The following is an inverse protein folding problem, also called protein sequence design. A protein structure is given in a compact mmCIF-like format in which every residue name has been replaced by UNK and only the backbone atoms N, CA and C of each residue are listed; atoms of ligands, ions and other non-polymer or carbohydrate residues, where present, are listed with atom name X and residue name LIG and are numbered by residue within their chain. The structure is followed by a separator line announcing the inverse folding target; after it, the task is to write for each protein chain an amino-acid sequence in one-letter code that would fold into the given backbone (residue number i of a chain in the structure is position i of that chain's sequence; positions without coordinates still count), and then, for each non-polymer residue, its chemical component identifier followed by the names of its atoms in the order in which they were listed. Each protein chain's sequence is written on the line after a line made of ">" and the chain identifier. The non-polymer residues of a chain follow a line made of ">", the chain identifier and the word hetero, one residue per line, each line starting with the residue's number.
data_IF_823829289183
#
_entry.id   IF_823829289183
#
_cell.length_a   1.000
_cell.length_b   1.000
_cell.length_c   1.000
_cell.angle_alpha   90.00
_cell.angle_beta   90.00
_cell.angle_gamma   90.00
#
_symmetry.space_group_name_H-M   'P 1'
#
loop_
_entity.id
_entity.type
_entity.pdbx_description
1 polymer ?
#
# COMPACT_ATOMS: atom_id res chain seq x y z
N UNK A 1 -4.63 0.64 -7.01
CA UNK A 1 -5.37 -0.05 -8.21
C UNK A 1 -4.38 0.89 -9.27
N UNK A 2 -3.15 0.17 -9.70
CA UNK A 2 -2.35 1.24 -10.67
C UNK A 2 -1.77 -0.11 -11.89
N UNK A 3 -2.51 -0.38 -12.88
CA UNK A 3 -2.38 -1.50 -13.96
C UNK A 3 -3.20 -0.70 -15.29
N UNK A 4 -2.75 -0.01 -15.70
CA UNK A 4 -3.09 0.66 -17.21
C UNK A 4 -4.89 1.56 -16.78
N UNK A 5 -4.87 2.34 -15.72
CA UNK A 5 -5.80 3.48 -15.95
C UNK A 5 -5.11 4.65 -16.49
N UNK A 6 -6.09 4.67 -17.40
CA UNK A 6 -5.73 6.41 -18.90
C UNK A 6 -5.71 7.31 -17.91
N UNK A 7 -5.85 7.49 -16.92
CA UNK A 7 -6.03 8.97 -16.15
C UNK A 7 -4.78 9.33 -15.68
N UNK A 8 -3.82 9.49 -16.14
CA UNK A 8 -2.15 10.29 -15.52
C UNK A 8 -2.30 11.10 -14.02
N UNK A 9 -3.92 11.82 -13.48
CA UNK A 9 -4.00 12.37 -12.15
C UNK A 9 -4.06 11.11 -11.06
N UNK A 10 -4.90 10.47 -11.11
CA UNK A 10 -4.79 9.04 -10.14
C UNK A 10 -4.44 8.10 -9.86
N UNK A 11 -3.63 8.13 -10.80
CA UNK A 11 -2.04 6.80 -10.69
C UNK A 11 -1.16 7.90 -9.57
N UNK A 12 -1.09 9.62 -9.61
CA UNK A 12 -0.03 10.03 -8.87
C UNK A 12 -0.68 9.89 -7.31
N UNK A 13 -1.87 9.71 -7.05
CA UNK A 13 -2.21 9.43 -5.63
C UNK A 13 -2.18 8.45 -4.91
N UNK A 14 -1.97 7.57 -6.22
CA UNK A 14 -2.28 5.93 -5.91
C UNK A 14 -1.24 5.34 -5.63
N UNK A 15 0.12 6.03 -5.34
CA UNK A 15 1.44 5.65 -4.87
C UNK A 15 1.95 5.46 -3.14
N UNK A 16 2.34 4.34 -2.90
CA UNK A 16 2.74 4.07 -1.69
C UNK A 16 4.52 4.55 -1.17
N UNK A 17 4.97 4.76 -2.48
CA UNK A 17 6.46 5.15 -1.85
C UNK A 17 6.64 6.21 -3.35
N UNK A 18 7.73 7.20 -3.47
CA UNK A 18 8.41 7.57 -4.73
C UNK A 18 9.72 7.93 -4.11
N UNK A 19 10.74 7.80 -5.24
CA UNK A 19 12.01 7.91 -5.17
C UNK A 19 11.93 8.67 -5.97
N UNK A 20 13.43 10.16 -6.19
CA UNK A 20 13.70 10.49 -7.01
C UNK A 20 15.39 10.90 -7.37
N UNK A 21 15.46 10.89 -8.32
CA UNK A 21 17.21 10.78 -8.67
C UNK A 21 17.50 11.89 -9.30
N UNK A 22 16.40 13.37 -9.05
CA UNK A 22 17.12 14.77 -9.61
C UNK A 22 16.66 15.00 -10.86
N UNK A 23 16.69 13.85 -11.77
CA UNK A 23 16.01 13.57 -13.45
C UNK A 23 15.09 12.95 -13.94
N UNK A 24 14.80 11.92 -12.46
CA UNK A 24 13.34 11.35 -13.43
C UNK A 24 12.61 10.90 -11.91
N UNK A 25 11.19 10.93 -11.43
CA UNK A 25 10.87 10.34 -10.07
C UNK A 25 10.25 9.12 -10.78
N UNK A 26 10.02 8.40 -9.81
CA UNK A 26 9.78 6.94 -9.86
C UNK A 26 8.32 6.89 -8.92
N UNK A 27 6.78 6.83 -8.55
CA UNK A 27 6.18 6.44 -8.15
C UNK A 27 5.75 4.73 -7.94
N UNK A 28 5.72 4.06 -6.85
CA UNK A 28 5.62 3.10 -6.17
C UNK A 28 4.27 2.69 -6.08
N UNK A 29 3.84 1.76 -6.79
CA UNK A 29 2.50 1.13 -6.18
C UNK A 29 2.98 -0.42 -5.59
N UNK A 30 1.27 -0.80 -5.18
CA UNK A 30 1.75 -2.38 -4.74
C UNK A 30 2.01 -3.28 -5.36
N UNK A 31 1.61 -3.44 -7.03
CA UNK A 31 1.96 -4.22 -8.01
C UNK A 31 2.20 -3.95 -9.51
N UNK A 32 3.22 -2.26 -9.51
CA UNK A 32 3.58 -1.42 -10.44
C UNK A 32 4.36 -0.45 -9.71
N UNK A 33 4.98 0.02 -11.01
CA UNK A 33 5.71 1.47 -11.01
C UNK A 33 4.96 1.72 -11.90
N UNK A 34 5.53 3.47 -11.74
CA UNK A 34 5.56 4.55 -13.00
C UNK A 34 6.63 5.48 -12.81
N UNK A 35 7.50 5.90 -14.05
CA UNK A 35 8.33 7.24 -14.15
C UNK A 35 7.76 8.22 -14.34
N UNK A 36 8.17 9.22 -13.96
CA UNK A 36 8.21 10.32 -14.38
C UNK A 36 9.13 11.65 -14.72
N UNK A 37 9.11 12.06 -15.88
CA UNK A 37 10.00 13.57 -16.16
C UNK A 37 9.29 14.25 -16.17
N UNK A 38 9.84 15.32 -15.56
CA UNK A 38 9.20 17.09 -15.56
C UNK A 38 7.28 16.92 -14.90
N UNK A 39 7.31 16.10 -14.21
CA UNK A 39 6.60 16.15 -13.83
C UNK A 39 5.21 15.36 -14.22
N UNK A 40 5.73 14.77 -15.66
CA UNK A 40 4.73 14.05 -16.16
C UNK A 40 4.61 12.46 -16.08
N UNK A 41 3.79 11.77 -16.00
CA UNK A 41 3.75 10.32 -15.85
C UNK A 41 4.18 10.23 -17.79
N UNK A 42 5.65 8.96 -17.98
CA UNK A 42 5.85 8.62 -18.91
C UNK A 42 5.88 7.16 -19.33
N UNK A 43 5.89 6.64 -18.40
CA UNK A 43 5.62 5.22 -18.91
C UNK A 43 5.32 4.61 -17.38
N UNK A 44 4.44 3.48 -17.36
CA UNK A 44 4.17 2.56 -16.39
C UNK A 44 4.39 0.66 -16.80
N UNK A 45 5.02 0.33 -15.70
CA UNK A 45 5.89 -0.71 -15.80
C UNK A 45 3.89 -1.90 -15.95
N UNK A 46 3.56 -3.18 -16.52
CA UNK A 46 2.77 -4.17 -16.55
C UNK A 46 2.30 -4.39 -15.33
N UNK A 47 1.41 -4.68 -14.58
CA UNK A 47 0.90 -4.72 -13.47
C UNK A 47 1.34 -6.26 -13.29
N UNK A 48 2.42 -6.55 -12.00
CA UNK A 48 2.72 -7.47 -11.76
C UNK A 48 2.21 -7.76 -10.30
N UNK A 49 1.70 -9.27 -9.72
CA UNK A 49 1.44 -9.26 -8.41
C UNK A 49 2.68 -9.18 -7.04
N UNK A 50 2.63 -8.45 -6.25
CA UNK A 50 3.65 -8.23 -5.23
C UNK A 50 5.04 -7.96 -5.65
N UNK A 51 4.65 -6.71 -6.75
CA UNK A 51 5.90 -6.01 -7.16
C UNK A 51 6.96 -5.62 -6.05
N UNK A 52 8.21 -6.28 -6.70
CA UNK A 52 9.45 -6.04 -5.73
C UNK A 52 10.08 -4.14 -6.18
N UNK A 53 9.97 -3.36 -5.71
CA UNK A 53 10.00 -2.06 -5.85
C UNK A 53 11.53 -1.87 -6.64
N UNK A 54 12.75 -2.72 -5.53
CA UNK A 54 13.98 -2.98 -6.24
C UNK A 54 14.31 -3.46 -6.97
N UNK A 55 13.38 -3.94 -7.73
CA UNK A 55 13.82 -4.75 -9.57
C UNK A 55 13.14 -3.40 -10.37
N UNK A 56 13.22 -2.32 -9.97
CA UNK A 56 12.53 -1.27 -11.17
C UNK A 56 13.90 -0.56 -11.60
N UNK A 57 14.05 -0.60 -12.56
CA UNK A 57 15.31 0.20 -13.46
C UNK A 57 15.71 1.75 -13.02
N UNK A 58 16.93 1.29 -12.73
CA UNK A 58 17.47 2.75 -11.97
C UNK A 58 18.06 2.44 -10.53
N UNK A 59 16.79 1.93 -9.71
CA UNK A 59 16.73 1.32 -8.71
C UNK A 59 17.67 -0.13 -8.14
N UNK A 60 17.71 -1.28 -9.22
CA UNK A 60 18.54 -2.33 -9.02
C UNK A 60 19.69 -2.03 -9.15
N UNK A 61 20.13 -1.02 -9.89
CA UNK A 61 21.56 -0.62 -9.87
C UNK A 61 22.02 0.36 -8.86
N UNK A 62 21.45 1.11 -8.10
CA UNK A 62 21.49 1.85 -6.52
C UNK A 62 21.50 0.41 -5.64
N UNK A 63 20.52 -0.72 -5.22
CA UNK A 63 20.05 -1.26 -4.53
C UNK A 63 20.46 -3.04 -5.18
N UNK A 64 21.14 -3.32 -5.89
CA UNK A 64 21.66 -4.63 -5.79
C UNK A 64 21.29 -5.78 -5.54
N UNK A 65 21.58 -5.71 -3.99
CA UNK A 65 21.57 -6.49 -2.68
C UNK A 65 19.85 -6.70 -2.43
N UNK A 66 19.20 -5.85 -2.58
CA UNK A 66 17.80 -5.86 -2.29
C UNK A 66 16.96 -6.13 -3.60
N UNK A 67 17.34 -6.29 -4.77
CA UNK A 67 16.77 -6.55 -5.86
C UNK A 67 16.77 -8.54 -6.18
N UNK A 68 17.88 -8.86 -5.85
CA UNK A 68 17.98 -10.26 -5.09
C UNK A 68 17.80 -10.53 -4.00
N UNK A 69 17.57 -10.30 -3.43
CA UNK A 69 16.73 -10.75 -1.49
C UNK A 69 15.71 -11.82 -1.72
N UNK A 70 16.13 -12.28 -1.40
CA UNK A 70 14.29 -13.57 -1.08
C UNK A 70 13.52 -12.88 0.31
N UNK A 71 13.80 -12.35 0.93
CA UNK A 71 13.46 -12.06 2.40
C UNK A 71 12.66 -10.61 1.97
N UNK A 72 13.11 -9.53 0.80
CA UNK A 72 12.46 -8.39 0.34
C UNK A 72 11.01 -9.03 -0.61
N UNK A 73 11.64 -10.05 -1.22
CA UNK A 73 10.53 -10.62 -1.74
C UNK A 73 9.41 -10.82 -0.95
N UNK A 74 9.66 -11.48 0.21
CA UNK A 74 8.26 -12.24 0.70
C UNK A 74 7.90 -11.00 1.41
N UNK A 75 8.33 -10.11 2.00
CA UNK A 75 7.70 -8.95 2.30
C UNK A 75 6.73 -8.47 1.76
N UNK A 76 6.95 -8.25 0.05
CA UNK A 76 6.13 -7.67 -0.92
C UNK A 76 4.77 -8.50 -0.46
N UNK A 77 5.26 -9.80 -0.68
CA UNK A 77 3.84 -10.83 -0.89
C UNK A 77 3.20 -10.90 0.09
N UNK A 78 3.72 -10.89 1.75
CA UNK A 78 2.97 -10.47 2.61
C UNK A 78 2.28 -9.35 2.47
N UNK A 79 2.68 -7.93 2.37
CA UNK A 79 1.97 -6.33 2.09
C UNK A 79 0.97 -7.03 0.64
N UNK A 80 1.20 -7.35 -0.15
CA UNK A 80 0.42 -7.75 -0.99
C UNK A 80 -0.90 -8.69 -0.55
N UNK A 81 -0.84 -9.80 0.19
CA UNK A 81 -1.78 -10.49 0.51
C UNK A 81 -2.73 -9.86 1.75
N UNK A 82 -2.10 -9.54 3.00
CA UNK A 82 -2.72 -8.67 3.75
C UNK A 82 -3.43 -7.44 3.13
N UNK A 83 -3.24 -6.76 2.51
CA UNK A 83 -3.70 -5.47 2.00
C UNK A 83 -4.74 -6.00 1.14
N UNK A 84 -5.04 -7.66 0.72
CA UNK A 84 -6.46 -7.89 -0.46
C UNK A 84 -7.32 -8.29 0.84
N UNK A 85 -6.69 -8.82 1.86
CA UNK A 85 -7.03 -9.74 2.36
C UNK A 85 -8.10 -8.74 3.28
N UNK A 86 -7.70 -7.20 3.91
CA UNK A 86 -7.80 -6.15 4.84
C UNK A 86 -8.81 -5.50 3.82
N UNK A 87 -8.55 -5.26 2.83
CA UNK A 87 -9.40 -4.05 2.19
C UNK A 87 -10.77 -5.64 1.53
N UNK A 88 -10.44 -6.31 1.42
CA UNK A 88 -11.61 -7.31 1.19
C UNK A 88 -12.51 -7.52 2.46
N UNK A 89 -12.29 -7.09 3.65
CA UNK A 89 -13.20 -7.82 4.75
C UNK A 89 -13.72 -6.32 4.88
N UNK A 90 -12.95 -5.28 4.95
CA UNK A 90 -13.44 -3.80 4.93
C UNK A 90 -14.50 -3.84 4.17
N UNK A 91 -14.84 -4.43 2.46
CA UNK A 91 -15.92 -4.43 1.83
C UNK A 91 -16.92 -4.77 2.29
N UNK A 92 -16.82 -6.56 3.01
CA UNK A 92 -17.63 -7.43 3.36
C UNK A 92 -18.41 -6.59 4.58
N UNK A 93 -17.74 -6.00 5.49
CA UNK A 93 -18.26 -5.32 6.48
C UNK A 93 -19.04 -4.24 6.25
N UNK A 94 -18.47 -3.26 5.28
CA UNK A 94 -19.50 -2.42 4.52
C UNK A 94 -20.69 -3.07 3.90
N UNK A 95 -20.90 -3.91 3.33
CA UNK A 95 -21.79 -4.66 2.73
C UNK A 95 -22.55 -5.45 3.81
N UNK A 96 -22.33 -5.57 5.01
CA UNK A 96 -22.89 -6.41 5.90
C UNK A 96 -23.42 -4.74 6.98
N UNK A 97 -22.87 -3.36 7.07
CA UNK A 97 -23.76 -2.94 7.89
C UNK A 97 -24.71 -1.98 7.06
N UNK A 98 -25.15 -2.08 5.67
CA UNK A 98 -26.33 -2.19 5.05
C UNK A 98 -27.69 -3.29 4.94
N UNK A 99 -27.29 -4.58 5.92
CA UNK A 99 -28.01 -5.57 6.28
C UNK A 99 -28.79 -5.31 7.38
N UNK A 100 -28.14 -4.66 8.48
CA UNK A 100 -28.53 -4.11 9.62
C UNK A 100 -29.62 -3.69 9.67
N UNK A 101 -30.09 -2.94 8.70
CA UNK A 101 -31.26 -1.96 8.91
C UNK A 101 -32.32 -2.60 8.72
N UNK A 102 -32.64 -4.04 8.26
CA UNK A 102 -33.58 -4.89 8.36
C UNK A 102 -33.54 -6.19 8.81
N UNK A 103 -32.64 -6.56 9.43
CA UNK A 103 -32.41 -8.15 10.66
C UNK A 103 -32.19 -7.34 11.62
N UNK A 104 -32.97 -8.56 12.50
CA UNK A 104 -33.19 -8.94 13.95
C UNK A 104 -31.17 -8.48 14.66
N UNK A 105 -31.48 -7.36 15.23
CA UNK A 105 -29.83 -6.58 16.00
C UNK A 105 -29.16 -7.46 17.22
N UNK A 106 -29.69 -8.75 17.68
CA UNK A 106 -29.32 -9.16 18.64
C UNK A 106 -28.24 -10.03 18.54
N UNK A 107 -28.02 -11.09 17.82
CA UNK A 107 -27.25 -11.97 17.46
C UNK A 107 -26.40 -11.16 16.35
N UNK A 108 -26.29 -10.34 15.64
CA UNK A 108 -25.19 -9.99 14.63
C UNK A 108 -24.16 -8.94 15.39
N UNK A 109 -24.61 -8.62 16.47
CA UNK A 109 -23.94 -7.34 16.99
C UNK A 109 -22.27 -7.43 17.70
N UNK A 110 -22.64 -8.85 18.70
CA UNK A 110 -21.00 -9.56 18.76
C UNK A 110 -20.22 -9.92 18.10
N UNK A 111 -21.06 -10.37 16.75
CA UNK A 111 -19.75 -11.14 15.83
C UNK A 111 -19.57 -10.05 14.58
N UNK A 112 -20.23 -9.08 14.79
CA UNK A 112 -19.69 -7.83 13.95
C UNK A 112 -18.30 -7.15 14.79
N UNK A 113 -18.55 -6.96 15.80
CA UNK A 113 -17.24 -6.32 16.90
C UNK A 113 -16.24 -7.03 16.75
N UNK A 114 -16.38 -8.19 16.38
CA UNK A 114 -14.79 -8.93 16.63
C UNK A 114 -14.51 -9.07 15.25
N UNK A 115 -15.23 -9.08 14.10
CA UNK A 115 -14.77 -8.54 12.70
C UNK A 115 -13.79 -7.79 12.31
N UNK A 116 -14.70 -6.58 13.23
CA UNK A 116 -14.10 -5.30 13.05
C UNK A 116 -12.72 -5.57 13.53
N UNK A 117 -12.86 -5.66 14.62
CA UNK A 117 -11.30 -5.93 15.46
C UNK A 117 -10.40 -6.83 14.99
N UNK A 118 -10.61 -7.99 14.03
CA UNK A 118 -9.99 -8.72 13.20
C UNK A 118 -9.25 -7.96 11.96
N UNK A 119 -10.29 -7.20 11.32
CA UNK A 119 -10.35 -6.51 10.58
C UNK A 119 -8.79 -5.43 10.74
N UNK A 120 -9.32 -4.53 12.17
CA UNK A 120 -8.28 -3.75 12.46
C UNK A 120 -6.97 -4.26 12.30
N UNK A 121 -7.00 -5.57 13.03
CA UNK A 121 -5.87 -6.11 13.04
C UNK A 121 -4.55 -6.58 11.59
N UNK A 122 -5.55 -7.04 10.80
CA UNK A 122 -5.18 -7.37 9.41
C UNK A 122 -4.64 -5.91 8.93
N UNK A 123 -5.35 -4.63 8.33
CA UNK A 123 -5.00 -3.70 8.38
C UNK A 123 -3.66 -2.72 8.83
N UNK A 124 -3.57 -3.14 10.30
CA UNK A 124 -2.68 -2.79 10.74
C UNK A 124 -1.42 -3.20 10.75
N UNK A 125 -1.25 -4.74 10.24
CA UNK A 125 -0.42 -5.66 10.01
C UNK A 125 -0.37 -5.04 8.71
N UNK A 126 -0.76 -4.83 7.71
CA UNK A 126 -0.54 -4.06 6.56
C UNK A 126 0.19 -3.01 6.19
N UNK A 127 -0.49 -1.89 7.34
CA UNK A 127 0.51 -0.55 7.23
C UNK A 127 1.99 -0.76 7.88
N UNK A 128 2.07 -1.77 9.18
CA UNK A 128 3.15 -1.77 9.01
C UNK A 128 4.14 -2.81 8.19
N UNK A 129 3.84 -3.11 7.96
CA UNK A 129 5.05 -3.79 6.63
C UNK A 129 4.79 -2.90 5.37
N UNK A 130 3.90 -2.03 5.33
CA UNK A 130 3.90 -0.36 4.03
C UNK A 130 4.93 0.23 4.60
N UNK A 131 4.91 1.00 6.08
CA UNK A 131 5.65 1.89 6.61
C UNK A 131 7.14 1.09 6.30
N UNK A 132 7.58 -0.21 6.52
CA UNK A 132 8.83 -1.04 6.67
C UNK A 132 9.27 -1.35 5.72
N UNK A 133 8.88 -1.40 4.99
CA UNK A 133 9.31 -1.29 3.38
C UNK A 133 9.46 -0.06 2.35
N UNK A 134 8.69 1.06 2.82
CA UNK A 134 8.73 2.37 2.46
C UNK A 134 10.05 2.98 2.94
N UNK A 135 10.15 3.36 4.82
CA UNK A 135 11.08 4.28 5.17
C UNK A 135 12.47 2.90 5.22
N UNK A 136 12.58 1.69 5.04
CA UNK A 136 13.79 1.09 4.89
C UNK A 136 14.07 1.32 3.36
N UNK A 137 13.12 1.19 2.30
CA UNK A 137 13.99 1.69 1.26
C UNK A 137 14.56 3.21 0.63
N UNK A 138 13.33 3.90 1.56
CA UNK A 138 14.35 5.40 1.41
C UNK A 138 15.49 5.76 2.26
N UNK A 139 15.75 4.78 3.39
CA UNK A 139 16.84 4.82 4.29
C UNK A 139 18.05 4.20 3.29
N UNK A 140 17.79 3.36 2.39
CA UNK A 140 18.51 2.81 1.83
C UNK A 140 18.98 3.48 0.29
N UNK A 141 18.42 3.60 -0.03
CA UNK A 141 18.23 4.57 -1.19
C UNK A 141 19.00 6.12 -1.09
N UNK A 142 19.03 6.65 0.45
CA UNK A 142 19.34 8.01 0.64
C UNK A 142 21.06 7.67 0.42
N UNK A 143 21.46 6.53 1.03
CA UNK A 143 22.62 5.89 1.37
C UNK A 143 23.45 5.26 -0.08
N UNK A 144 23.02 5.50 -1.18
CA UNK A 144 23.39 4.82 -2.35
C UNK A 144 23.97 5.45 -3.55
N UNK A 145 23.72 6.73 -3.33
CA UNK A 145 24.09 7.98 -3.98
C UNK A 145 23.74 9.55 -3.39
N UNK A 146 24.68 10.21 -3.98
CA UNK A 146 24.34 11.60 -4.28
C UNK A 146 23.34 11.90 -5.11
N UNK A 147 22.32 12.39 -5.13
CA UNK A 147 20.87 12.44 -6.02
C UNK A 147 19.87 11.79 -5.66
N UNK A 148 19.45 10.41 -5.09
CA UNK A 148 18.59 9.57 -4.59
C UNK A 148 17.90 9.93 -3.43
N UNK A 149 16.67 10.54 -3.55
CA UNK A 149 15.80 11.33 -2.31
C UNK A 149 14.44 10.43 -2.56
N UNK A 150 13.77 10.08 -1.45
CA UNK A 150 12.20 9.39 -1.23
C UNK A 150 11.26 9.64 -0.30
N UNK A 151 10.07 9.44 -1.14
CA UNK A 151 8.67 10.29 -0.11
C UNK A 151 7.69 9.64 -0.01
N UNK A 152 7.07 9.41 1.26
CA UNK A 152 5.80 8.61 1.24
C UNK A 152 4.70 8.99 0.49
N UNK A 153 4.20 8.00 -0.35
CA UNK A 153 3.36 8.08 -0.79
C UNK A 153 1.70 8.63 -0.43
N UNK A 154 1.05 9.19 -0.91
CA UNK A 154 -0.50 9.43 -0.74
C UNK A 154 -1.28 8.44 0.17
N UNK A 155 -1.11 7.00 -0.52
CA UNK A 155 -1.74 5.85 -0.45
C UNK A 155 -1.40 5.28 1.18
N UNK A 156 -0.24 6.03 1.59
CA UNK A 156 0.24 5.40 3.05
C UNK A 156 -0.65 6.53 3.86
N UNK A 157 -1.04 7.52 3.99
CA UNK A 157 -1.59 8.15 4.49
C UNK A 157 -2.92 8.03 4.57
N UNK A 158 -3.80 7.48 3.22
CA UNK A 158 -5.00 7.15 3.19
C UNK A 158 -5.40 5.13 4.25
N UNK A 159 -4.24 4.65 4.20
CA UNK A 159 -4.16 3.72 5.13
C UNK A 159 -4.13 3.65 6.48
N UNK A 160 -2.99 4.71 6.61
CA UNK A 160 -3.39 5.37 7.86
C UNK A 160 -4.70 6.02 9.09
N UNK A 161 -5.41 6.38 7.63
CA UNK A 161 -6.93 6.96 7.78
C UNK A 161 -7.71 5.92 8.23
N UNK A 162 -7.45 4.94 7.30
CA UNK A 162 -8.34 3.51 7.01
C UNK A 162 -8.26 2.33 8.56
N UNK A 163 -7.18 2.79 9.08
CA UNK A 163 -6.55 2.07 10.27
C UNK A 163 -7.60 2.13 11.55
N UNK A 164 -7.10 3.84 11.46
CA UNK A 164 -7.89 4.62 12.42
C UNK A 164 -9.25 4.55 12.52
N UNK A 165 -9.46 4.76 11.53
CA UNK A 165 -10.82 4.64 11.14
C UNK A 165 -12.07 3.36 11.91
N UNK A 166 -11.01 2.01 11.78
CA UNK A 166 -11.36 0.79 11.90
C UNK A 166 -11.42 0.92 13.33
N UNK A 167 -10.07 1.34 13.76
CA UNK A 167 -10.28 1.57 15.22
C UNK A 167 -11.16 2.24 16.10
N UNK A 168 -11.89 3.41 15.56
CA UNK A 168 -12.62 4.39 16.00
C UNK A 168 -13.86 3.37 15.79
N UNK A 169 -14.70 2.34 14.99
CA UNK A 169 -15.61 1.85 14.20
C UNK A 169 -15.75 1.16 15.76
N UNK A 170 -14.38 0.27 15.96
CA UNK A 170 -14.62 -0.62 16.74
C UNK A 170 -15.25 -0.55 18.40
N UNK A 171 -14.24 0.88 18.45
CA UNK A 171 -14.98 1.85 19.81
C UNK A 171 -16.69 1.84 20.07
N UNK A 172 -16.78 2.45 18.88
CA UNK A 172 -18.31 2.90 18.98
C UNK A 172 -19.33 1.33 18.61
N UNK A 173 -18.60 0.53 18.21
CA UNK A 173 -19.73 -0.78 18.20
C UNK A 173 -19.72 -1.53 19.02
N UNK A 174 -18.62 -1.48 20.39
CA UNK A 174 -18.54 -1.90 21.34
C UNK A 174 -19.92 -1.62 22.68
#
# INVERSE_FOLDING_TARGET
>A
LIGQLSVKPFIKWLNFGQASNGQQNYNFGLWNYCNEVGGEVQNCQHPTPAYNWATAPGISQALPNQASSSSTKRTFMALFCLYFIGTGFSFLLWLASLSVCCVRRRACGVSMTTLIFINFLVMLAALICALVVTLRGIHLLSGAGQGWSGHAGYSMWMTIGAVVALFLSWLCYT
#
